data_IF_883212686909
#
_entry.id   IF_883212686909
#
_cell.length_a   1.000
_cell.length_b   1.000
_cell.length_c   1.000
_cell.angle_alpha   90.00
_cell.angle_beta   90.00
_cell.angle_gamma   90.00
#
_symmetry.space_group_name_H-M   'P 1'
#
loop_
_entity.id
_entity.type
_entity.pdbx_description
1 polymer ?
#
# COMPACT_ATOMS: atom_id res chain seq x y z
N UNK A 1 27.27 -10.40 40.77
CA UNK A 1 25.88 -9.89 41.89
C UNK A 1 24.52 -10.51 40.85
N UNK A 2 23.76 -11.66 40.82
CA UNK A 2 22.35 -11.22 39.83
C UNK A 2 21.86 -11.17 39.19
N UNK A 3 21.91 -11.76 38.17
CA UNK A 3 20.82 -13.05 37.89
C UNK A 3 19.16 -12.58 38.31
N UNK A 4 18.47 -12.49 37.82
CA UNK A 4 17.08 -12.92 38.06
C UNK A 4 16.20 -12.32 36.42
N UNK A 5 15.09 -12.59 36.03
CA UNK A 5 14.77 -14.11 35.42
C UNK A 5 12.98 -13.23 34.91
N UNK A 6 12.68 -14.22 33.74
CA UNK A 6 11.23 -14.28 33.05
C UNK A 6 11.49 -13.96 31.52
N UNK A 7 11.60 -15.02 30.86
CA UNK A 7 10.68 -16.05 30.65
C UNK A 7 9.28 -16.28 31.13
N UNK A 8 8.38 -16.57 29.55
CA UNK A 8 7.48 -17.26 28.77
C UNK A 8 6.56 -15.83 28.83
N UNK A 9 5.55 -16.22 27.54
CA UNK A 9 4.55 -16.84 27.09
C UNK A 9 4.31 -16.95 25.38
N UNK A 10 4.15 -18.38 25.55
CA UNK A 10 4.09 -18.97 24.37
C UNK A 10 2.59 -19.74 24.37
N UNK A 11 2.08 -19.26 23.32
CA UNK A 11 0.73 -19.93 22.72
C UNK A 11 -0.62 -19.95 23.18
N UNK A 12 -1.53 -19.28 21.98
CA UNK A 12 -2.93 -20.07 21.90
C UNK A 12 -3.19 -20.63 20.62
N UNK A 13 -2.77 -21.48 19.80
CA UNK A 13 -3.36 -21.88 18.57
C UNK A 13 -4.80 -22.31 19.09
N UNK A 14 -5.78 -21.79 18.44
CA UNK A 14 -7.00 -22.79 18.98
C UNK A 14 -7.65 -23.60 17.52
N UNK A 15 -7.14 -24.53 17.24
CA UNK A 15 -8.13 -25.72 16.30
C UNK A 15 -9.56 -25.50 16.52
N UNK A 16 -10.53 -25.42 15.89
CA UNK A 16 -11.93 -26.12 16.13
C UNK A 16 -11.70 -26.89 14.29
N UNK A 17 -11.38 -27.86 14.72
CA UNK A 17 -12.04 -28.78 13.78
C UNK A 17 -13.29 -29.61 14.06
N UNK A 18 -14.42 -29.91 13.60
CA UNK A 18 -15.84 -30.66 13.88
C UNK A 18 -15.72 -31.88 14.25
N UNK A 19 -17.19 -31.92 14.69
CA UNK A 19 -17.87 -32.91 14.48
C UNK A 19 -19.04 -33.02 15.77
N UNK A 20 -20.19 -32.92 15.34
CA UNK A 20 -21.60 -34.04 15.42
C UNK A 20 -22.39 -33.77 14.84
N UNK A 21 -23.01 -34.92 14.22
CA UNK A 21 -24.25 -35.19 13.30
C UNK A 21 -25.06 -35.32 14.46
N UNK A 22 -26.47 -35.15 13.47
CA UNK A 22 -27.88 -35.10 14.10
C UNK A 22 -29.11 -34.77 13.74
N UNK A 23 -29.53 -35.52 12.99
CA UNK A 23 -31.06 -36.33 12.38
C UNK A 23 -32.14 -34.97 12.85
N UNK A 24 -32.81 -34.43 11.88
CA UNK A 24 -34.18 -34.56 11.97
C UNK A 24 -34.70 -33.23 11.00
N UNK A 25 -35.53 -33.77 10.65
CA UNK A 25 -36.84 -32.33 9.18
C UNK A 25 -37.59 -31.35 9.38
N UNK A 26 -37.67 -30.54 8.98
CA UNK A 26 -39.42 -29.81 8.53
C UNK A 26 -39.59 -28.94 9.15
N UNK A 27 -39.30 -27.11 9.15
CA UNK A 27 -40.16 -26.48 8.38
C UNK A 27 -39.77 -25.57 7.82
N UNK A 28 -40.56 -24.81 6.55
CA UNK A 28 -39.83 -24.05 6.08
C UNK A 28 -40.23 -22.41 6.50
N UNK A 29 -39.72 -21.71 6.62
CA UNK A 29 -39.93 -20.33 6.59
C UNK A 29 -39.54 -19.32 5.82
N UNK A 30 -39.58 -19.51 4.53
CA UNK A 30 -38.99 -18.17 3.55
C UNK A 30 -39.13 -16.67 4.12
N UNK A 31 -38.00 -15.84 4.80
CA UNK A 31 -38.59 -14.56 5.15
C UNK A 31 -37.69 -13.86 4.05
N UNK A 32 -38.44 -13.59 2.76
CA UNK A 32 -37.35 -12.23 1.85
C UNK A 32 -38.02 -11.19 2.08
N UNK A 33 -37.14 -10.58 2.52
CA UNK A 33 -37.01 -8.93 3.05
C UNK A 33 -36.14 -7.60 2.26
N UNK A 34 -36.25 -7.18 1.61
CA UNK A 34 -35.76 -6.08 1.39
C UNK A 34 -34.08 -5.51 1.04
N UNK A 35 -33.83 -4.99 -0.18
CA UNK A 35 -32.91 -4.26 -0.79
C UNK A 35 -32.86 -2.94 0.26
N UNK A 36 -31.72 -2.69 1.18
CA UNK A 36 -31.89 -1.73 1.78
C UNK A 36 -30.71 -0.63 1.39
N UNK A 37 -31.62 -0.01 0.14
CA UNK A 37 -30.62 1.31 -0.09
C UNK A 37 -29.75 1.76 0.85
N UNK A 38 -28.44 1.98 0.93
CA UNK A 38 -27.57 3.05 1.94
C UNK A 38 -27.58 3.98 1.12
N UNK A 39 -28.33 5.27 1.58
CA UNK A 39 -28.59 6.79 1.54
C UNK A 39 -27.59 7.03 2.37
N UNK A 40 -26.29 7.57 1.89
CA UNK A 40 -24.99 8.14 2.82
C UNK A 40 -26.14 9.91 2.99
N UNK A 41 -26.21 9.93 3.98
CA UNK A 41 -26.57 10.94 4.70
C UNK A 41 -25.70 12.17 4.17
N UNK A 42 -25.13 12.94 3.56
CA UNK A 42 -24.17 14.31 3.66
C UNK A 42 -24.84 14.95 4.57
N UNK A 43 -24.02 15.25 5.69
CA UNK A 43 -24.53 16.69 6.62
C UNK A 43 -23.83 17.88 6.40
N UNK A 44 -24.35 18.58 5.17
CA UNK A 44 -24.02 20.27 5.25
C UNK A 44 -24.71 21.29 6.03
N UNK A 45 -23.95 21.69 6.82
CA UNK A 45 -24.50 22.50 7.80
C UNK A 45 -24.20 23.78 7.03
N UNK A 46 -25.20 24.71 6.82
CA UNK A 46 -25.33 25.99 6.25
C UNK A 46 -25.14 26.98 7.13
N UNK A 47 -23.51 27.68 7.47
CA UNK A 47 -23.78 29.33 7.99
C UNK A 47 -23.50 30.23 6.61
N UNK A 48 -24.57 31.30 6.66
CA UNK A 48 -24.53 32.34 5.51
C UNK A 48 -23.84 34.00 6.30
N UNK A 49 -23.64 34.05 5.14
CA UNK A 49 -23.49 35.86 5.76
C UNK A 49 -21.67 36.25 5.65
N UNK A 50 -21.60 36.93 4.92
CA UNK A 50 -21.69 38.39 4.32
C UNK A 50 -20.38 38.65 3.10
N UNK A 51 -20.99 40.12 2.49
CA UNK A 51 -19.81 40.38 1.26
C UNK A 51 -18.69 40.79 1.95
N UNK A 52 -18.02 40.60 0.59
CA UNK A 52 -16.39 41.68 0.79
C UNK A 52 -16.21 41.43 -0.31
N UNK A 53 -15.78 42.73 -1.28
CA UNK A 53 -15.41 42.76 -2.05
C UNK A 53 -13.90 43.39 -1.69
N UNK A 54 -13.22 42.51 -2.69
CA UNK A 54 -11.48 42.64 -2.50
C UNK A 54 -10.60 41.07 -4.02
N UNK A 55 -10.26 42.16 -5.16
CA UNK A 55 -9.23 41.32 -5.79
C UNK A 55 -8.14 41.35 -5.69
N UNK A 56 -8.00 39.77 -5.31
CA UNK A 56 -6.51 39.34 -5.22
C UNK A 56 -6.00 38.52 -6.44
N UNK A 57 -5.44 38.33 -7.00
CA UNK A 57 -4.51 37.16 -8.07
C UNK A 57 -4.03 36.60 -7.15
N UNK A 58 -4.80 35.55 -6.95
CA UNK A 58 -4.30 33.90 -7.05
C UNK A 58 -3.76 32.97 -7.85
N UNK A 59 -2.57 32.79 -8.19
CA UNK A 59 -2.16 31.79 -9.32
C UNK A 59 -2.43 30.90 -9.20
N UNK A 60 -1.99 30.07 -10.21
CA UNK A 60 -3.23 28.72 -10.51
C UNK A 60 -1.95 28.28 -9.93
N UNK A 61 -2.06 27.83 -8.43
CA UNK A 61 -1.76 26.71 -8.14
C UNK A 61 -2.28 25.04 -8.86
N UNK A 62 -1.32 24.76 -9.53
CA UNK A 62 -1.94 23.53 -10.36
C UNK A 62 -1.95 22.46 -9.51
N UNK A 63 -3.05 22.37 -8.85
CA UNK A 63 -2.76 20.96 -7.52
C UNK A 63 -2.98 20.06 -8.40
N UNK A 64 -1.73 19.40 -8.87
CA UNK A 64 -1.69 17.86 -9.21
C UNK A 64 -2.73 16.66 -8.92
N UNK A 65 -3.77 16.67 -9.33
CA UNK A 65 -5.05 15.53 -9.42
C UNK A 65 -4.59 14.36 -10.15
N UNK A 66 -4.48 12.55 -9.39
CA UNK A 66 -4.07 11.95 -9.65
C UNK A 66 -5.52 11.03 -9.67
N UNK A 67 -5.60 10.44 -10.91
CA UNK A 67 -7.29 9.67 -11.15
C UNK A 67 -6.73 8.05 -11.05
N UNK A 68 -6.80 7.28 -10.40
CA UNK A 68 -6.88 6.16 -9.64
C UNK A 68 -7.99 5.42 -10.10
N UNK A 69 -8.37 5.49 -11.26
CA UNK A 69 -9.54 4.50 -11.62
C UNK A 69 -9.30 2.83 -11.92
N UNK A 70 -7.78 2.52 -11.70
CA UNK A 70 -7.44 1.52 -12.30
C UNK A 70 -6.58 0.50 -11.71
N UNK A 71 -7.17 -0.70 -11.74
CA UNK A 71 -6.27 -1.41 -10.61
C UNK A 71 -4.28 -1.63 -10.72
N UNK A 72 -3.87 -1.70 -10.02
CA UNK A 72 -2.61 -1.69 -10.50
C UNK A 72 -1.74 -2.72 -10.84
N UNK A 73 -2.15 -3.62 -11.15
CA UNK A 73 -2.31 -5.19 -11.15
C UNK A 73 -1.32 -5.24 -13.17
N UNK A 74 -2.62 -4.02 -13.61
CA UNK A 74 -2.97 -3.50 -15.24
C UNK A 74 -1.74 -2.69 -15.23
N UNK A 75 -1.03 -2.16 -14.75
CA UNK A 75 0.17 -1.19 -15.11
C UNK A 75 1.32 -1.74 -15.43
N UNK A 76 1.65 -3.28 -15.34
CA UNK A 76 2.47 -3.82 -15.91
C UNK A 76 2.90 -3.48 -17.86
N UNK A 77 3.86 -2.97 -18.30
CA UNK A 77 4.55 -2.98 -19.59
C UNK A 77 5.59 -3.56 -19.66
N UNK A 78 5.53 -4.39 -21.03
CA UNK A 78 6.95 -5.06 -21.12
C UNK A 78 8.49 -3.94 -20.66
N UNK A 79 9.22 -3.95 -20.65
CA UNK A 79 11.01 -3.02 -20.10
C UNK A 79 10.86 -1.75 -19.32
N UNK A 80 9.38 -2.18 -18.24
CA UNK A 80 9.57 -1.32 -17.27
C UNK A 80 10.62 -2.14 -16.65
N UNK A 81 11.71 -0.70 -15.63
CA UNK A 81 12.24 -0.92 -15.04
C UNK A 81 12.05 0.17 -13.84
N UNK A 82 12.44 -0.42 -13.03
CA UNK A 82 12.93 0.09 -11.28
C UNK A 82 14.41 0.13 -10.43
N UNK A 83 14.65 0.93 -9.78
CA UNK A 83 15.64 0.94 -9.43
C UNK A 83 15.80 1.38 -7.80
N UNK A 84 15.29 0.83 -6.77
CA UNK A 84 15.17 1.49 -4.96
C UNK A 84 16.41 1.27 -4.80
N UNK A 85 17.11 2.71 -4.05
CA UNK A 85 17.76 2.08 -2.84
C UNK A 85 17.10 2.01 -1.64
N UNK A 86 17.82 1.36 -0.39
CA UNK A 86 16.55 0.75 0.79
C UNK A 86 16.95 0.94 1.96
N UNK A 87 16.85 2.12 2.96
CA UNK A 87 17.54 2.08 3.95
C UNK A 87 16.88 1.28 5.17
N UNK A 88 17.20 0.64 6.17
CA UNK A 88 17.13 0.12 7.37
C UNK A 88 18.10 0.12 8.21
N UNK A 89 17.30 0.52 9.57
CA UNK A 89 18.28 -0.27 10.72
C UNK A 89 19.03 -1.32 10.88
N UNK A 90 18.10 -2.31 10.04
CA UNK A 90 18.79 -3.66 10.19
C UNK A 90 19.60 -4.18 8.57
N UNK A 91 19.89 -3.01 8.00
CA UNK A 91 21.01 -3.44 7.06
C UNK A 91 21.84 -2.10 6.92
N UNK A 92 23.40 -3.08 7.11
CA UNK A 92 24.31 -2.08 6.91
C UNK A 92 24.49 -1.48 5.44
N UNK A 93 24.09 -0.18 5.58
CA UNK A 93 24.41 0.53 4.36
C UNK A 93 23.25 0.59 3.36
N UNK A 94 23.26 0.77 2.15
CA UNK A 94 21.91 1.33 1.52
C UNK A 94 22.05 0.09 0.55
N UNK A 95 20.64 -0.47 0.69
CA UNK A 95 20.98 -2.23 0.05
C UNK A 95 20.04 -1.54 -1.53
N UNK A 96 20.03 -2.07 -2.48
CA UNK A 96 19.60 -1.44 -3.90
C UNK A 96 18.86 -2.77 -4.31
N UNK A 97 17.37 -2.38 -4.76
CA UNK A 97 16.61 -3.12 -5.38
C UNK A 97 16.40 -2.95 -6.57
N UNK A 98 16.24 -3.79 -7.73
CA UNK A 98 15.97 -3.78 -8.90
C UNK A 98 14.51 -4.62 -9.18
N UNK A 99 13.72 -4.02 -10.00
CA UNK A 99 12.79 -4.55 -10.69
C UNK A 99 12.74 -4.32 -11.90
N UNK A 100 12.76 -5.60 -13.13
CA UNK A 100 12.42 -5.49 -14.14
C UNK A 100 11.55 -6.09 -14.68
N UNK A 101 10.41 -5.68 -15.77
CA UNK A 101 9.04 -6.21 -16.54
C UNK A 101 9.86 -6.82 -18.23
N UNK A 102 10.14 -8.09 -17.99
CA UNK A 102 10.85 -8.48 -18.72
C UNK A 102 9.75 -9.05 -20.28
N UNK A 103 8.86 -9.18 -19.69
CA UNK A 103 7.37 -9.47 -21.04
C UNK A 103 5.91 -9.56 -20.03
N UNK A 104 5.24 -8.48 -20.75
CA UNK A 104 3.82 -8.54 -19.76
C UNK A 104 2.64 -8.80 -20.97
N UNK A 105 1.88 -9.94 -20.62
CA UNK A 105 0.65 -10.37 -21.77
C UNK A 105 -0.65 -9.75 -20.87
N UNK A 106 -2.12 -9.98 -21.20
CA UNK A 106 -2.72 -9.81 -20.17
C UNK A 106 -3.13 -11.16 -19.26
N UNK A 107 -2.28 -12.29 -19.79
CA UNK A 107 -2.48 -13.24 -18.64
C UNK A 107 -1.36 -13.35 -17.46
N UNK A 108 -0.15 -12.95 -18.41
CA UNK A 108 0.94 -13.30 -17.15
C UNK A 108 2.02 -12.53 -17.88
N UNK A 109 2.94 -11.86 -16.36
CA UNK A 109 4.01 -10.90 -16.33
C UNK A 109 4.78 -12.02 -15.74
N UNK A 110 6.05 -11.46 -16.85
CA UNK A 110 7.92 -12.32 -16.78
C UNK A 110 8.56 -10.80 -16.03
N UNK A 111 9.25 -11.36 -14.43
CA UNK A 111 9.51 -10.04 -13.78
C UNK A 111 11.14 -10.80 -13.92
N UNK A 112 12.18 -9.90 -13.72
CA UNK A 112 13.42 -9.89 -13.10
C UNK A 112 13.65 -9.14 -12.38
N UNK A 113 13.66 -9.49 -10.52
CA UNK A 113 13.88 -9.01 -9.52
C UNK A 113 15.28 -9.41 -9.20
N UNK A 114 16.13 -8.07 -8.67
CA UNK A 114 17.42 -8.28 -8.04
C UNK A 114 18.07 -7.49 -6.83
N UNK A 115 18.41 -8.04 -5.86
CA UNK A 115 18.63 -7.24 -4.34
C UNK A 115 20.19 -7.27 -4.30
N UNK A 116 20.66 -6.25 -3.88
CA UNK A 116 22.48 -5.91 -3.40
C UNK A 116 22.73 -5.47 -2.37
N UNK A 117 23.06 -6.19 -1.36
CA UNK A 117 23.62 -5.67 -0.67
C UNK A 117 25.29 -5.69 0.19
N UNK A 118 25.53 -5.12 0.71
CA UNK A 118 27.16 -5.32 1.75
C UNK A 118 27.46 -6.57 0.98
N UNK A 119 26.69 -7.76 1.61
CA UNK A 119 27.34 -8.78 1.72
C UNK A 119 27.12 -9.62 0.80
N UNK A 120 25.66 -9.24 0.29
CA UNK A 120 24.99 -10.53 -1.38
C UNK A 120 24.60 -10.05 -2.25
N UNK A 121 24.93 -10.54 -3.17
CA UNK A 121 23.07 -10.39 -4.44
C UNK A 121 22.89 -11.45 -4.62
N UNK A 122 21.37 -11.36 -4.52
CA UNK A 122 19.87 -11.69 -4.93
C UNK A 122 19.69 -11.44 -6.39
N UNK A 123 19.21 -12.38 -7.10
CA UNK A 123 18.54 -12.02 -8.84
C UNK A 123 17.31 -13.73 -8.63
N UNK A 124 16.53 -13.07 -9.13
CA UNK A 124 15.72 -14.11 -9.59
C UNK A 124 14.85 -13.90 -10.96
N UNK A 125 14.32 -14.65 -11.41
CA UNK A 125 13.06 -14.34 -12.30
C UNK A 125 12.10 -15.53 -12.36
N UNK A 126 10.85 -14.67 -12.60
CA UNK A 126 9.10 -15.41 -12.01
C UNK A 126 8.62 -15.05 -13.52
N UNK A 127 7.55 -16.26 -13.82
CA UNK A 127 6.66 -15.81 -14.34
C UNK A 127 5.47 -16.43 -14.35
N UNK A 128 4.08 -15.54 -14.09
CA UNK A 128 3.06 -15.59 -12.92
C UNK A 128 2.31 -14.89 -13.73
N UNK A 129 0.52 -15.70 -13.31
CA UNK A 129 -0.49 -14.63 -13.48
C UNK A 129 0.09 -13.66 -12.16
N UNK A 130 -0.59 -11.84 -12.52
CA UNK A 130 -0.35 -10.74 -11.78
C UNK A 130 -0.87 -10.85 -10.36
N UNK A 131 -2.04 -11.37 -10.00
CA UNK A 131 -2.25 -11.86 -8.80
C UNK A 131 -1.13 -12.99 -8.09
N UNK A 132 -0.70 -13.51 -8.65
CA UNK A 132 0.26 -14.94 -8.62
C UNK A 132 1.80 -14.18 -7.78
N UNK A 133 1.68 -13.47 -8.37
CA UNK A 133 3.80 -12.83 -8.97
C UNK A 133 4.06 -12.38 -7.56
N UNK A 134 3.48 -12.27 -6.52
CA UNK A 134 4.07 -11.81 -4.90
C UNK A 134 3.84 -13.13 -4.42
N UNK A 135 3.56 -14.53 -4.63
CA UNK A 135 3.46 -15.76 -4.02
C UNK A 135 4.09 -16.22 -4.77
N UNK A 136 4.47 -15.98 -6.14
CA UNK A 136 6.14 -17.00 -6.37
C UNK A 136 7.12 -16.45 -6.31
N UNK A 137 7.34 -14.86 -5.77
CA UNK A 137 8.79 -14.17 -5.63
C UNK A 137 8.53 -15.10 -4.56
N UNK A 138 7.96 -15.53 -3.12
CA UNK A 138 7.95 -15.90 -1.77
C UNK A 138 8.65 -16.41 -1.23
N UNK A 139 9.78 -16.36 0.01
CA UNK A 139 10.80 -17.49 -0.03
C UNK A 139 12.04 -16.70 -0.20
N UNK A 140 12.06 -16.22 -1.14
CA UNK A 140 13.46 -15.70 -1.24
C UNK A 140 13.64 -13.99 -1.08
N UNK A 141 15.05 -13.53 -0.84
CA UNK A 141 15.57 -12.27 -0.46
C UNK A 141 14.34 -10.93 -0.93
N UNK A 142 14.67 -11.47 -2.71
CA UNK A 142 13.68 -10.02 -3.20
C UNK A 142 12.35 -10.40 -3.16
N UNK A 143 11.79 -11.63 -2.69
CA UNK A 143 10.59 -11.42 -2.84
C UNK A 143 9.79 -10.90 -1.14
N UNK A 144 10.84 -11.10 -0.47
CA UNK A 144 10.96 -10.28 1.11
C UNK A 144 10.61 -8.44 0.95
N UNK A 145 11.28 -7.82 0.37
CA UNK A 145 11.00 -6.40 -0.17
C UNK A 145 9.98 -6.23 -0.91
N UNK A 146 9.76 -7.26 -2.07
CA UNK A 146 8.59 -6.72 -2.43
C UNK A 146 7.28 -6.96 -2.17
N UNK A 147 7.50 -8.03 -0.65
CA UNK A 147 6.19 -8.14 -0.37
C UNK A 147 5.90 -6.72 0.55
N UNK A 148 7.05 -6.51 1.16
CA UNK A 148 7.04 -5.02 2.84
C UNK A 148 6.57 -3.99 1.68
N UNK A 149 7.22 -3.71 0.71
CA UNK A 149 7.48 -2.70 -0.29
C UNK A 149 6.17 -2.20 -0.96
N UNK A 150 5.67 -3.37 -1.29
CA UNK A 150 4.84 -3.43 -2.92
C UNK A 150 3.63 -3.84 -2.91
N UNK A 151 3.53 -5.12 -1.68
CA UNK A 151 2.35 -6.23 -1.50
C UNK A 151 1.21 -5.20 -0.01
N UNK A 152 1.64 -3.73 0.39
CA UNK A 152 0.99 -3.59 1.66
C UNK A 152 -0.39 -3.31 1.79
N UNK A 153 -1.27 -3.72 2.11
CA UNK A 153 -2.51 -4.25 2.21
C UNK A 153 -3.10 -2.45 1.71
N UNK A 154 -2.66 -1.17 2.35
CA UNK A 154 -2.76 -0.19 2.10
C UNK A 154 -2.93 0.49 0.79
N UNK A 155 -2.52 -0.56 -0.09
CA UNK A 155 -2.45 0.02 -1.39
C UNK A 155 -4.12 -0.09 -2.08
N UNK A 156 -4.76 -1.09 -1.47
CA UNK A 156 -6.45 -1.24 -1.85
C UNK A 156 -7.36 -0.65 -1.43
N UNK A 157 -6.53 0.39 0.24
CA UNK A 157 -7.28 1.50 0.71
C UNK A 157 -7.23 3.06 -0.43
N UNK A 158 -6.71 3.18 -1.36
CA UNK A 158 -6.22 4.26 -2.52
C UNK A 158 -7.15 3.77 -4.00
N UNK A 159 -7.54 2.74 -3.88
CA UNK A 159 -8.04 2.06 -5.12
C UNK A 159 -9.17 3.08 -5.28
N UNK A 160 -9.63 3.65 -6.91
CA UNK A 160 -10.49 4.26 -7.01
C UNK A 160 -11.10 5.57 -6.20
N UNK A 161 -9.74 5.93 -5.82
CA UNK A 161 -9.84 7.31 -4.65
C UNK A 161 -9.08 8.19 -6.37
N UNK A 162 -10.11 9.50 -6.20
CA UNK A 162 -8.78 10.55 -6.91
C UNK A 162 -7.82 11.10 -5.62
N UNK A 163 -6.64 11.20 -5.95
CA UNK A 163 -5.78 11.87 -4.58
C UNK A 163 -5.47 13.15 -5.53
N UNK A 164 -6.04 13.99 -4.52
CA UNK A 164 -5.52 15.50 -4.86
C UNK A 164 -5.05 15.86 -3.18
N UNK A 165 -3.57 16.90 -3.16
CA UNK A 165 -3.44 16.87 -1.72
C UNK A 165 -4.48 18.17 -1.07
N UNK A 166 -4.70 17.13 -0.01
CA UNK A 166 -5.81 17.79 1.30
C UNK A 166 -6.90 16.88 1.20
N UNK A 167 -7.07 15.69 0.29
CA UNK A 167 -8.00 14.53 0.39
C UNK A 167 -7.74 13.81 1.51
N UNK A 168 -8.53 13.30 2.14
CA UNK A 168 -8.67 12.23 3.53
C UNK A 168 -9.68 11.78 3.94
N UNK A 169 -9.64 10.02 4.21
CA UNK A 169 -10.80 8.82 4.46
C UNK A 169 -10.13 8.23 5.29
N UNK A 170 -11.15 7.41 6.23
CA UNK A 170 -11.06 6.56 7.44
C UNK A 170 -11.62 5.36 7.03
N UNK A 171 -10.64 4.39 7.20
CA UNK A 171 -11.26 2.81 6.72
C UNK A 171 -11.17 2.08 8.32
N UNK A 172 -11.85 1.46 9.04
CA UNK A 172 -12.39 0.41 9.88
C UNK A 172 -12.01 -0.72 9.43
N UNK A 173 -10.87 -1.33 9.95
CA UNK A 173 -10.73 -2.71 9.70
C UNK A 173 -10.40 -3.44 11.50
N UNK A 174 -10.48 -4.82 11.57
CA UNK A 174 -9.97 -5.16 12.78
C UNK A 174 -9.42 -4.69 13.78
N UNK A 175 -8.05 -4.28 13.32
CA UNK A 175 -7.17 -3.55 13.87
C UNK A 175 -7.36 -2.14 14.27
N UNK A 176 -8.19 -1.55 14.38
CA UNK A 176 -9.08 -0.75 14.72
C UNK A 176 -9.11 0.45 13.30
N UNK A 177 -9.24 1.49 13.77
CA UNK A 177 -9.79 2.96 12.66
C UNK A 177 -8.10 3.37 12.07
N UNK A 178 -8.33 3.13 10.65
CA UNK A 178 -7.01 3.99 9.75
C UNK A 178 -7.75 5.03 9.31
N UNK A 179 -6.69 5.90 9.23
CA UNK A 179 -6.80 7.39 8.63
C UNK A 179 -5.54 7.21 7.22
N UNK A 180 -6.20 7.80 6.10
CA UNK A 180 -5.52 7.52 4.83
C UNK A 180 -5.62 9.72 4.85
N UNK A 181 -4.41 9.92 4.42
CA UNK A 181 -4.24 11.06 4.03
C UNK A 181 -3.44 11.70 2.59
N UNK A 182 -3.61 12.29 2.20
CA UNK A 182 -2.56 12.93 0.99
C UNK A 182 -2.16 13.88 1.18
N UNK A 183 -0.68 14.12 1.42
CA UNK A 183 -0.28 15.28 1.89
C UNK A 183 0.62 16.17 0.89
N UNK A 184 1.19 15.32 -0.22
CA UNK A 184 1.82 16.17 -0.98
C UNK A 184 2.40 15.61 -2.37
N UNK A 185 2.45 16.19 -3.47
CA UNK A 185 2.93 15.51 -4.48
C UNK A 185 3.99 15.53 -4.54
N UNK A 186 5.09 14.43 -5.37
CA UNK A 186 6.20 14.60 -5.47
C UNK A 186 6.38 13.87 -6.58
N UNK A 187 7.89 14.09 -6.77
CA UNK A 187 8.56 13.71 -8.05
C UNK A 187 9.95 12.50 -7.76
N UNK A 188 9.81 11.09 -8.40
CA UNK A 188 11.23 10.25 -7.69
C UNK A 188 11.20 9.86 -9.01
N UNK A 189 12.80 9.36 -9.25
CA UNK A 189 13.68 9.62 -10.79
C UNK A 189 12.24 9.54 -11.48
N UNK A 190 11.82 10.86 -11.89
CA UNK A 190 10.70 11.20 -12.95
C UNK A 190 9.42 10.98 -12.75
N UNK A 191 9.15 9.80 -11.98
CA UNK A 191 7.73 9.42 -11.80
C UNK A 191 7.12 10.30 -11.03
N UNK A 192 6.54 11.23 -11.60
CA UNK A 192 5.21 12.02 -10.67
C UNK A 192 4.49 11.33 -9.91
N UNK A 193 3.87 11.48 -8.60
CA UNK A 193 3.07 10.96 -7.33
C UNK A 193 2.83 11.59 -6.36
N UNK A 194 1.38 11.22 -6.15
CA UNK A 194 0.57 11.59 -4.77
C UNK A 194 1.45 10.57 -4.06
N UNK A 195 1.91 11.59 -3.02
CA UNK A 195 2.19 10.90 -1.01
C UNK A 195 0.66 10.92 -0.74
N UNK A 196 0.69 9.26 0.05
CA UNK A 196 -0.68 9.58 0.95
C UNK A 196 0.22 8.97 2.21
N UNK A 197 -0.65 9.37 3.37
CA UNK A 197 0.26 8.64 4.70
C UNK A 197 -0.98 7.92 4.72
N UNK A 198 -0.71 6.95 5.66
CA UNK A 198 -1.86 5.94 6.66
C UNK A 198 -1.26 6.41 7.91
N UNK A 199 -2.08 7.11 8.94
CA UNK A 199 -2.04 6.65 10.36
C UNK A 199 -3.13 5.93 11.10
N UNK A 200 -2.45 5.53 12.11
CA UNK A 200 -2.87 4.79 13.52
C UNK A 200 -3.25 6.00 14.86
N UNK A 201 -4.32 6.33 15.20
CA UNK A 201 -3.99 6.60 16.49
C UNK A 201 -3.29 7.94 16.40
N UNK A 202 -3.50 8.58 15.02
CA UNK A 202 -3.10 9.88 14.50
C UNK A 202 -1.83 10.13 14.37
N UNK A 203 -1.07 8.63 15.08
CA UNK A 203 0.08 9.11 14.25
C UNK A 203 1.00 7.86 13.12
N UNK A 204 1.62 8.61 12.33
CA UNK A 204 2.49 7.64 11.06
C UNK A 204 2.65 6.19 11.30
N UNK A 205 1.94 5.36 10.08
CA UNK A 205 2.75 4.16 10.16
C UNK A 205 3.08 3.69 9.15
N UNK A 206 2.21 4.27 7.96
CA UNK A 206 2.95 3.86 6.50
C UNK A 206 2.90 5.11 5.56
N UNK A 207 3.93 5.28 4.64
CA UNK A 207 3.35 6.48 3.62
C UNK A 207 4.06 5.76 2.33
N UNK A 208 3.74 6.07 1.41
CA UNK A 208 3.45 5.75 0.15
C UNK A 208 3.21 6.99 -1.24
N UNK A 209 4.45 7.06 -1.82
CA UNK A 209 3.82 8.21 -3.34
C UNK A 209 3.82 7.10 -4.67
N UNK A 210 2.63 7.09 -5.00
CA UNK A 210 1.97 6.33 -5.78
C UNK A 210 1.48 7.02 -7.01
N UNK A 211 1.67 6.43 -8.25
CA UNK A 211 1.33 6.88 -9.86
C UNK A 211 0.41 6.17 -10.31
N UNK A 212 -0.45 6.50 -10.90
CA UNK A 212 -1.60 5.96 -12.20
C UNK A 212 -0.62 5.30 -13.11
N UNK A 213 0.47 6.08 -13.51
CA UNK A 213 0.92 5.28 -14.55
C UNK A 213 2.26 4.41 -14.19
N UNK A 214 2.17 3.63 -12.98
CA UNK A 214 3.05 3.01 -12.15
C UNK A 214 2.79 2.27 -11.59
N UNK A 215 2.96 0.56 -11.61
CA UNK A 215 2.09 -0.60 -10.52
C UNK A 215 3.34 -0.55 -9.72
N UNK A 216 4.05 -0.08 -9.50
CA UNK A 216 4.80 0.46 -8.22
C UNK A 216 5.09 1.78 -7.82
N UNK A 217 5.67 1.94 -6.80
CA UNK A 217 5.58 3.44 -6.01
C UNK A 217 6.62 4.13 -6.23
N UNK A 218 6.66 5.46 -6.11
CA UNK A 218 8.06 6.45 -6.10
C UNK A 218 8.33 6.22 -4.72
N UNK A 219 7.98 6.36 -3.84
CA UNK A 219 8.45 5.95 -2.73
C UNK A 219 7.63 5.25 -1.74
N UNK A 220 8.22 4.70 -0.86
CA UNK A 220 7.75 3.91 0.40
C UNK A 220 8.75 3.89 1.77
N UNK A 221 7.72 4.01 3.26
CA UNK A 221 8.12 4.01 4.54
C UNK A 221 7.55 3.54 5.35
N UNK A 222 7.66 2.44 6.26
CA UNK A 222 7.25 2.06 7.38
C UNK A 222 7.77 2.08 8.75
N UNK A 223 6.85 2.84 9.39
CA UNK A 223 7.12 3.09 10.88
C UNK A 223 6.27 1.78 12.29
N UNK A 224 7.47 1.14 12.82
CA UNK A 224 7.26 0.20 13.73
C UNK A 224 6.62 0.43 14.68
N UNK A 225 6.77 1.48 15.53
CA UNK A 225 6.28 2.54 16.73
C UNK A 225 5.34 3.52 16.15
N UNK A 226 3.99 3.65 17.49
CA UNK A 226 2.98 4.78 17.32
C UNK A 226 4.31 6.02 17.90
N UNK A 227 4.40 6.96 16.87
CA UNK A 227 5.36 8.01 17.39
C UNK A 227 6.81 7.83 16.75
N UNK A 228 7.17 7.25 16.09
CA UNK A 228 8.73 6.95 15.41
C UNK A 228 8.86 8.08 14.32
N UNK A 229 10.40 8.79 14.75
CA UNK A 229 10.83 9.71 13.53
C UNK A 229 11.24 9.01 12.45
N UNK A 230 11.77 8.30 12.55
CA UNK A 230 12.67 7.47 11.67
C UNK A 230 11.95 6.32 11.27
N UNK A 231 12.05 5.34 9.97
CA UNK A 231 11.51 4.36 9.45
C UNK A 231 12.14 3.67 9.68
N UNK A 232 11.23 2.13 10.09
CA UNK A 232 12.31 0.91 10.22
C UNK A 232 12.60 0.32 8.74
N UNK A 233 12.17 0.96 7.18
CA UNK A 233 12.27 -0.14 6.42
C UNK A 233 12.04 1.40 5.37
N UNK A 234 12.26 2.01 4.74
CA UNK A 234 12.62 2.61 3.53
C UNK A 234 12.94 2.63 2.02
N UNK A 235 12.27 2.90 1.04
CA UNK A 235 12.58 2.46 -0.07
C UNK A 235 12.29 3.67 -1.21
N UNK A 236 13.17 4.17 -1.82
CA UNK A 236 13.45 5.26 -2.70
C UNK A 236 13.86 4.85 -4.22
N UNK A 237 12.50 5.19 -5.38
CA UNK A 237 12.76 4.72 -6.61
C UNK A 237 14.03 6.09 -7.20
N UNK A 238 15.37 5.22 -7.71
CA UNK A 238 16.31 6.45 -7.74
C UNK A 238 16.21 6.26 -9.35
N UNK A 239 16.08 5.09 -10.14
CA UNK A 239 15.75 5.48 -11.57
C UNK A 239 14.32 4.35 -11.82
N UNK A 240 13.80 5.21 -12.97
CA UNK A 240 12.66 4.86 -13.50
C UNK A 240 12.61 4.67 -15.36
N UNK A 241 12.58 3.75 -15.91
CA UNK A 241 11.69 3.82 -17.09
C UNK A 241 10.27 3.29 -17.33
N UNK A 242 9.64 3.99 -17.72
CA UNK A 242 8.32 3.21 -18.06
C UNK A 242 7.80 1.85 -19.01
N UNK A 243 8.67 1.89 -19.58
CA UNK A 243 8.44 0.43 -20.56
C UNK A 243 7.68 0.77 -22.04
N UNK A 244 6.83 0.07 -22.63
CA UNK A 244 6.57 0.11 -24.28
C UNK A 244 5.36 0.52 -24.07
#
# INVERSE_FOLDING_TARGET
>A
MHSMWKALLVASLVLVAGCSGGTGGEDATTTATETGNLTATVTTTPTGGDDGSGGANNGDSNSMMFDFNQSWDQQFREGQYYRYEITSPNIDGTATYEWEVLDATEDEVTIRTKVVTEDSTSEQTVTAARDELYSELSGSPSGSIATVGFNSPYYSGVEGETLEVGDSWEASGTNGDVSFTVERTSSYAGLDCANFVVRTNGSVFWESCVSPESPLPGYMAFYEEEGDDEPVFEMTLVEYRPGN
#
